data_IF_929911266360
#
_entry.id   IF_929911266360
#
_cell.length_a   1.000
_cell.length_b   1.000
_cell.length_c   1.000
_cell.angle_alpha   90.00
_cell.angle_beta   90.00
_cell.angle_gamma   90.00
#
_symmetry.space_group_name_H-M   'P 1'
#
loop_
_entity.id
_entity.type
_entity.pdbx_description
1 polymer ?
#
# COMPACT_ATOMS: atom_id res chain seq x y z
N UNK A 1 23.20 -4.86 71.52
CA UNK A 1 23.84 -4.86 70.48
C UNK A 1 23.39 -5.60 69.02
N UNK A 2 22.27 -4.63 68.51
CA UNK A 2 21.39 -5.31 67.29
C UNK A 2 22.04 -5.21 65.87
N UNK A 3 22.05 -6.71 65.32
CA UNK A 3 22.52 -6.58 64.15
C UNK A 3 21.66 -6.08 62.95
N UNK A 4 22.07 -5.10 62.12
CA UNK A 4 21.03 -4.67 61.15
C UNK A 4 21.61 -5.86 59.52
N UNK A 5 20.67 -6.42 59.52
CA UNK A 5 20.95 -7.50 57.69
C UNK A 5 20.18 -6.61 56.90
N UNK A 6 21.16 -6.23 56.01
CA UNK A 6 21.08 -5.07 54.92
C UNK A 6 20.59 -6.25 53.82
N UNK A 7 19.76 -6.18 53.10
CA UNK A 7 18.95 -7.66 52.27
C UNK A 7 19.46 -6.44 50.85
N UNK A 8 20.27 -6.97 49.55
CA UNK A 8 20.42 -5.91 48.89
C UNK A 8 19.49 -6.90 47.88
N UNK A 9 18.66 -6.24 47.29
CA UNK A 9 17.76 -6.87 45.98
C UNK A 9 18.16 -6.12 44.87
N UNK A 10 19.15 -7.28 43.97
CA UNK A 10 19.44 -6.63 42.49
C UNK A 10 18.45 -7.18 41.98
N UNK A 11 18.04 -6.32 40.83
CA UNK A 11 17.37 -5.54 39.91
C UNK A 11 17.47 -6.13 38.84
N UNK A 12 17.64 -7.31 38.40
CA UNK A 12 17.98 -8.01 36.87
C UNK A 12 17.19 -7.36 35.99
N UNK A 13 17.61 -6.05 35.52
CA UNK A 13 16.33 -5.41 34.32
C UNK A 13 16.91 -6.29 33.24
N UNK A 14 15.69 -7.02 32.45
CA UNK A 14 15.74 -8.16 31.20
C UNK A 14 15.73 -7.12 30.32
N UNK A 15 16.82 -6.80 29.44
CA UNK A 15 17.14 -5.91 28.75
C UNK A 15 16.06 -6.41 27.19
N UNK A 16 15.38 -6.68 26.90
CA UNK A 16 14.47 -6.93 25.37
C UNK A 16 15.06 -7.13 24.16
N UNK A 17 16.24 -6.93 24.11
CA UNK A 17 16.96 -6.24 22.74
C UNK A 17 15.60 -7.33 21.29
N UNK A 18 15.01 -6.52 20.63
CA UNK A 18 13.69 -6.50 19.90
C UNK A 18 15.04 -7.04 18.79
N UNK A 19 15.23 -8.08 18.56
CA UNK A 19 16.37 -8.38 17.41
C UNK A 19 15.66 -7.92 15.84
N UNK A 20 16.74 -7.01 15.34
CA UNK A 20 16.39 -6.33 14.19
C UNK A 20 16.46 -7.55 13.22
N UNK A 21 14.82 -7.69 12.47
CA UNK A 21 14.89 -8.24 11.04
C UNK A 21 16.07 -8.86 10.20
N UNK A 22 15.82 -9.49 9.97
CA UNK A 22 17.19 -10.23 8.99
C UNK A 22 17.04 -9.23 7.55
N UNK A 23 18.01 -8.97 6.70
CA UNK A 23 18.02 -8.35 5.94
C UNK A 23 18.02 -9.23 4.69
N UNK A 24 18.04 -10.07 4.57
CA UNK A 24 17.81 -11.66 3.84
C UNK A 24 16.52 -11.75 4.11
N UNK A 25 16.46 -11.57 2.73
CA UNK A 25 14.89 -11.94 1.70
C UNK A 25 13.85 -10.40 1.44
N UNK A 26 14.71 -9.29 2.16
CA UNK A 26 14.10 -8.03 1.36
C UNK A 26 14.48 -7.62 0.18
N UNK A 27 13.56 -6.87 -0.40
CA UNK A 27 13.96 -6.38 -1.82
C UNK A 27 13.16 -4.99 -2.19
N UNK A 28 14.66 -4.39 -2.05
CA UNK A 28 14.18 -2.77 -2.31
C UNK A 28 13.32 -2.08 -3.62
N UNK A 29 11.97 -2.17 -3.20
CA UNK A 29 11.16 -1.46 -5.10
C UNK A 29 11.66 -0.44 -5.64
N UNK A 30 11.63 0.83 -4.28
CA UNK A 30 12.10 1.40 -4.89
C UNK A 30 13.45 1.95 -4.22
N UNK A 31 14.67 2.22 -5.25
CA UNK A 31 16.01 2.21 -4.81
C UNK A 31 16.38 3.96 -4.33
N UNK A 32 15.53 4.49 -4.18
CA UNK A 32 16.29 6.02 -3.68
C UNK A 32 16.48 7.05 -4.50
N UNK A 33 17.14 6.18 -6.09
CA UNK A 33 17.62 6.88 -6.81
C UNK A 33 16.95 7.48 -7.96
N UNK A 34 16.29 6.38 -8.73
CA UNK A 34 15.61 6.32 -10.08
C UNK A 34 14.65 5.44 -9.99
N UNK A 35 13.51 5.71 -11.12
CA UNK A 35 12.77 4.82 -11.44
C UNK A 35 12.86 4.15 -12.69
N UNK A 36 13.68 3.55 -13.26
CA UNK A 36 13.86 2.63 -13.67
C UNK A 36 13.47 1.22 -13.78
N UNK A 37 13.09 0.87 -12.38
CA UNK A 37 11.90 -0.51 -12.49
C UNK A 37 10.38 -0.29 -12.18
N UNK A 38 10.57 0.86 -12.96
CA UNK A 38 8.85 1.57 -12.83
C UNK A 38 8.29 1.70 -14.08
N UNK A 39 7.22 1.71 -14.46
CA UNK A 39 6.25 2.21 -15.53
C UNK A 39 5.08 3.05 -14.84
N UNK A 40 4.66 3.98 -15.57
CA UNK A 40 3.85 5.23 -15.61
C UNK A 40 2.93 4.92 -16.84
N UNK A 41 1.82 4.88 -15.83
CA UNK A 41 0.79 5.04 -16.83
C UNK A 41 -0.12 6.11 -16.00
N UNK A 42 -0.85 6.92 -16.58
CA UNK A 42 -1.55 8.36 -16.49
C UNK A 42 -2.56 8.50 -17.21
N UNK A 43 -4.18 8.44 -17.20
CA UNK A 43 -4.90 8.56 -17.90
C UNK A 43 -4.76 9.71 -18.75
N UNK A 44 -5.05 9.19 -19.91
CA UNK A 44 -4.98 10.39 -21.25
C UNK A 44 -3.39 9.96 -21.95
N UNK A 45 -2.74 9.32 -21.31
CA UNK A 45 -1.34 9.45 -21.63
C UNK A 45 -1.11 8.10 -22.54
N UNK A 46 -0.23 7.76 -23.07
CA UNK A 46 0.88 6.79 -23.13
C UNK A 46 1.54 6.10 -22.02
N UNK A 47 1.69 4.82 -21.95
CA UNK A 47 2.33 3.99 -21.12
C UNK A 47 3.56 4.48 -20.85
N UNK A 48 4.29 4.93 -19.85
CA UNK A 48 5.58 5.16 -19.36
C UNK A 48 5.89 6.66 -20.20
N UNK A 49 4.49 7.42 -20.30
CA UNK A 49 4.50 8.99 -20.73
C UNK A 49 4.45 9.47 -19.02
N UNK A 50 5.62 9.79 -18.47
CA UNK A 50 5.45 10.69 -17.50
C UNK A 50 5.35 12.45 -17.50
N UNK A 51 3.90 12.57 -17.59
CA UNK A 51 2.93 13.56 -17.81
C UNK A 51 3.53 15.38 -17.16
N UNK A 52 4.07 15.83 -17.41
CA UNK A 52 4.35 17.36 -16.72
C UNK A 52 5.53 16.86 -15.21
N UNK A 53 6.05 15.30 -15.68
CA UNK A 53 7.23 14.92 -14.87
C UNK A 53 6.52 14.49 -13.51
N UNK A 54 5.27 14.34 -13.18
CA UNK A 54 4.24 13.84 -11.82
C UNK A 54 5.03 13.00 -11.49
N UNK A 55 6.15 11.68 -11.59
CA UNK A 55 6.70 11.34 -10.88
C UNK A 55 8.13 11.58 -11.12
N UNK A 56 8.87 11.50 -10.01
CA UNK A 56 10.24 12.29 -10.12
C UNK A 56 10.61 11.66 -8.81
N UNK A 57 12.21 11.29 -8.50
CA UNK A 57 13.08 10.90 -7.58
C UNK A 57 13.62 12.87 -7.19
N UNK A 58 13.61 12.93 -6.16
CA UNK A 58 13.90 13.76 -5.36
C UNK A 58 14.99 13.54 -3.78
N UNK A 59 16.24 14.02 -3.50
CA UNK A 59 16.70 13.72 -2.03
C UNK A 59 16.40 12.30 -1.76
N UNK A 60 16.30 11.38 -2.48
CA UNK A 60 16.50 10.10 -2.18
C UNK A 60 14.46 9.35 -1.70
N UNK A 61 13.60 10.10 -2.48
CA UNK A 61 12.48 10.37 -2.29
C UNK A 61 11.68 10.12 -3.48
N UNK A 62 10.84 9.17 -3.19
CA UNK A 62 9.90 9.38 -4.88
C UNK A 62 8.74 10.09 -4.73
N UNK A 63 8.34 11.12 -4.71
CA UNK A 63 7.35 12.35 -5.20
C UNK A 63 6.34 12.24 -6.47
N UNK A 64 5.04 12.27 -5.68
CA UNK A 64 4.22 12.52 -6.79
C UNK A 64 3.87 14.26 -6.86
N UNK A 65 3.89 15.24 -7.58
CA UNK A 65 3.99 16.57 -7.76
C UNK A 65 3.26 16.45 -9.50
N UNK A 66 2.44 18.13 -8.81
CA UNK A 66 1.24 18.70 -9.84
C UNK A 66 2.26 20.18 -10.61
N UNK A 67 3.16 20.43 -10.04
CA UNK A 67 3.61 22.01 -10.16
C UNK A 67 3.55 22.05 -11.42
N UNK A 68 3.58 21.01 -12.43
CA UNK A 68 3.85 21.27 -14.11
C UNK A 68 2.10 21.25 -14.36
N UNK A 69 1.36 20.95 -14.13
CA UNK A 69 0.05 20.92 -13.90
C UNK A 69 -0.59 22.14 -13.80
N UNK A 70 -1.32 23.32 -15.00
CA UNK A 70 -2.28 23.67 -14.69
C UNK A 70 -3.84 23.92 -14.35
N UNK A 71 -4.31 22.50 -14.37
CA UNK A 71 -5.78 21.90 -13.34
C UNK A 71 -5.55 20.67 -13.35
N UNK A 72 -6.12 19.75 -12.28
CA UNK A 72 -6.13 18.26 -12.25
C UNK A 72 -6.48 17.76 -13.54
N UNK A 73 -7.63 17.81 -14.11
CA UNK A 73 -8.45 17.36 -15.34
C UNK A 73 -8.45 15.73 -15.48
N UNK A 74 -8.92 15.21 -14.03
CA UNK A 74 -9.25 13.95 -13.86
C UNK A 74 -7.65 12.87 -14.13
N UNK A 75 -6.35 13.23 -14.28
CA UNK A 75 -4.99 12.91 -14.89
C UNK A 75 -4.86 11.96 -13.41
N UNK A 76 -5.70 10.65 -13.27
CA UNK A 76 -5.48 9.65 -12.52
C UNK A 76 -4.19 8.95 -13.01
N UNK A 77 -3.43 9.19 -11.73
CA UNK A 77 -1.66 8.09 -12.48
C UNK A 77 -1.28 7.05 -11.42
N UNK A 78 -0.47 5.86 -11.97
CA UNK A 78 -0.40 5.00 -11.01
C UNK A 78 1.04 4.72 -11.53
N UNK A 79 2.43 4.54 -11.05
CA UNK A 79 3.52 3.86 -11.10
C UNK A 79 4.06 2.52 -10.31
N UNK A 80 4.13 1.40 -11.59
CA UNK A 80 3.94 0.14 -11.40
C UNK A 80 5.37 -0.48 -11.13
N UNK A 81 5.37 -1.39 -10.57
CA UNK A 81 6.89 -2.25 -10.31
C UNK A 81 6.86 -2.87 -11.71
N UNK A 82 7.96 -3.02 -11.93
CA UNK A 82 8.51 -4.00 -13.38
C UNK A 82 8.05 -5.59 -12.62
N UNK A 83 7.29 -6.20 -11.71
CA UNK A 83 7.61 -7.42 -11.28
C UNK A 83 6.27 -7.46 -10.45
N UNK A 84 5.62 -8.61 -11.24
CA UNK A 84 4.17 -9.03 -10.21
C UNK A 84 4.63 -10.15 -9.17
N UNK A 85 3.60 -10.43 -7.89
CA UNK A 85 4.10 -10.95 -6.97
C UNK A 85 3.02 -11.81 -6.25
N UNK A 86 2.96 -13.08 -6.08
CA UNK A 86 1.57 -13.50 -4.84
C UNK A 86 1.49 -13.39 -3.87
N UNK A 87 2.31 -13.75 -2.91
CA UNK A 87 2.81 -13.80 -1.46
C UNK A 87 4.01 -12.97 -1.22
N UNK A 88 3.76 -11.94 -0.59
CA UNK A 88 4.85 -10.63 0.27
C UNK A 88 4.34 -10.16 1.10
N UNK A 89 5.22 -9.36 1.84
CA UNK A 89 5.16 -8.35 3.01
C UNK A 89 5.26 -7.62 2.28
N UNK A 90 4.41 -6.35 1.78
CA UNK A 90 4.92 -4.87 1.53
C UNK A 90 5.00 -3.86 2.60
N UNK A 91 5.72 -3.34 2.59
CA UNK A 91 5.96 -1.60 3.58
C UNK A 91 6.42 -0.53 2.75
N UNK A 92 5.37 0.44 2.62
CA UNK A 92 5.36 1.47 2.17
C UNK A 92 5.39 2.70 3.52
N UNK A 93 6.89 3.13 3.36
CA UNK A 93 6.45 4.84 4.06
C UNK A 93 5.76 5.81 3.06
N UNK A 94 4.65 6.78 3.70
CA UNK A 94 4.11 8.01 2.71
C UNK A 94 3.77 8.84 3.81
N UNK A 95 4.00 9.70 3.23
CA UNK A 95 3.25 11.67 3.74
C UNK A 95 2.89 12.52 2.68
N UNK A 96 1.58 13.18 3.04
CA UNK A 96 0.93 14.02 2.09
C UNK A 96 1.76 15.31 2.64
N UNK A 97 2.23 16.11 1.31
CA UNK A 97 2.59 17.44 1.30
C UNK A 97 2.18 18.75 0.43
N UNK A 98 2.34 19.56 0.40
CA UNK A 98 1.73 20.96 -0.11
C UNK A 98 0.14 20.67 -0.04
N UNK A 99 -0.20 21.36 -0.98
CA UNK A 99 -1.95 21.85 -1.83
C UNK A 99 -2.65 20.72 -2.65
N UNK A 100 -3.38 20.13 -2.01
CA UNK A 100 -3.94 19.67 -3.87
C UNK A 100 -4.16 20.69 -4.63
N UNK A 101 -3.97 19.82 -6.05
CA UNK A 101 -4.34 20.81 -7.55
C UNK A 101 -5.68 21.51 -7.54
N UNK A 102 -5.41 22.55 -8.14
CA UNK A 102 -6.94 23.10 -8.45
C UNK A 102 -7.80 22.12 -9.59
N UNK A 103 -8.78 21.96 -9.29
CA UNK A 103 -9.80 20.89 -10.21
C UNK A 103 -9.58 19.28 -9.60
N UNK A 104 -8.53 19.11 -8.34
CA UNK A 104 -8.90 17.88 -7.60
C UNK A 104 -10.61 17.34 -6.99
N UNK A 105 -10.98 16.63 -7.06
CA UNK A 105 -12.38 16.89 -6.54
C UNK A 105 -11.77 16.69 -4.64
N UNK A 106 -12.99 16.98 -4.14
CA UNK A 106 -12.48 17.11 -2.55
C UNK A 106 -12.21 15.60 -1.67
N UNK A 107 -12.66 14.81 -2.21
CA UNK A 107 -12.61 12.97 -2.32
C UNK A 107 -11.30 12.79 -1.76
N UNK A 108 -10.38 13.38 -3.14
CA UNK A 108 -9.26 12.86 -3.29
C UNK A 108 -8.43 13.87 -2.56
N UNK A 109 -8.79 14.65 -1.99
CA UNK A 109 -7.61 15.75 -0.99
C UNK A 109 -6.95 14.67 0.07
N UNK A 110 -5.52 14.60 0.43
CA UNK A 110 -4.64 13.88 0.98
C UNK A 110 -5.00 12.30 0.52
N UNK A 111 -5.47 12.07 -0.56
CA UNK A 111 -5.60 10.25 -0.85
C UNK A 111 -4.86 9.58 -1.94
N UNK A 112 -4.30 8.84 -1.93
CA UNK A 112 -3.28 8.05 -2.20
C UNK A 112 -3.35 6.26 -2.05
N UNK A 113 -2.73 5.87 -2.90
CA UNK A 113 -2.73 3.99 -2.50
C UNK A 113 -1.85 3.63 -2.79
N UNK A 114 -1.71 2.10 -2.41
CA UNK A 114 -0.90 1.08 -3.63
C UNK A 114 -2.01 -0.14 -3.13
N UNK A 115 -2.06 -0.34 -4.75
CA UNK A 115 -2.99 -1.05 -5.97
C UNK A 115 -2.36 -2.41 -5.22
N UNK A 116 -2.50 -3.58 -4.95
CA UNK A 116 -2.27 -4.47 -5.21
C UNK A 116 -2.75 -6.03 -6.08
N UNK A 117 -2.51 -6.79 -6.80
CA UNK A 117 -2.55 -7.68 -7.53
C UNK A 117 -3.27 -6.62 -8.58
N UNK A 118 -2.38 -5.76 -9.40
CA UNK A 118 -3.07 -4.61 -10.32
C UNK A 118 -3.13 -5.36 -11.38
N UNK A 119 -3.73 -4.83 -12.75
CA UNK A 119 -3.77 -5.73 -13.72
C UNK A 119 -1.85 -5.13 -14.31
N UNK A 120 -1.68 -5.70 -15.26
CA UNK A 120 -0.49 -5.53 -16.09
C UNK A 120 -0.61 -3.90 -16.93
N UNK A 121 -0.02 -3.10 -16.57
CA UNK A 121 0.33 -1.68 -17.21
C UNK A 121 0.34 -1.19 -18.56
N UNK A 122 0.29 -2.60 -19.92
CA UNK A 122 0.39 -2.04 -20.67
C UNK A 122 -0.88 -2.70 -20.93
N UNK A 123 -1.85 -3.49 -20.56
CA UNK A 123 -3.09 -4.10 -20.31
C UNK A 123 -3.84 -2.70 -20.18
N UNK A 124 -3.57 -1.89 -19.61
CA UNK A 124 -4.52 -0.04 -19.28
C UNK A 124 -4.96 0.29 -20.83
N UNK A 125 -5.76 0.51 -20.99
CA UNK A 125 -6.09 1.37 -22.34
C UNK A 125 -5.80 2.73 -21.98
N UNK A 126 -5.61 3.50 -23.14
CA UNK A 126 -5.29 4.74 -22.96
C UNK A 126 -5.94 5.99 -21.91
N UNK A 127 -7.02 5.84 -21.82
CA UNK A 127 -8.28 6.84 -20.88
C UNK A 127 -8.57 5.87 -19.89
N UNK A 128 -8.07 4.86 -19.50
CA UNK A 128 -8.60 4.21 -18.16
C UNK A 128 -7.91 4.50 -17.02
N UNK A 129 -8.95 4.78 -16.35
CA UNK A 129 -8.55 5.71 -14.81
C UNK A 129 -8.10 4.94 -13.80
N UNK A 130 -8.27 3.94 -13.32
CA UNK A 130 -7.88 2.44 -12.23
C UNK A 130 -7.17 1.32 -13.18
N UNK A 131 -6.24 0.93 -12.50
CA UNK A 131 -6.13 -0.27 -13.07
C UNK A 131 -7.04 -1.15 -12.13
N UNK A 132 -7.73 -2.71 -12.80
CA UNK A 132 -8.30 -3.49 -12.23
C UNK A 132 -6.85 -4.05 -11.01
N UNK A 133 -7.53 -3.60 -9.56
CA UNK A 133 -6.85 -4.15 -8.65
C UNK A 133 -7.69 -4.16 -7.29
N UNK A 134 -7.03 -4.06 -5.99
CA UNK A 134 -7.34 -4.17 -4.76
C UNK A 134 -6.63 -2.57 -3.68
N UNK A 135 -6.71 -1.82 -3.91
CA UNK A 135 -6.50 -0.75 -3.43
C UNK A 135 -6.52 -0.58 -1.27
N UNK A 136 -5.08 -0.58 -1.42
CA UNK A 136 -4.94 0.00 0.29
C UNK A 136 -4.83 1.53 0.37
N UNK A 137 -5.75 1.59 0.52
CA UNK A 137 -5.93 3.45 0.27
C UNK A 137 -5.23 4.55 1.30
N UNK A 138 -4.73 5.01 1.21
CA UNK A 138 -3.67 6.07 2.34
C UNK A 138 -4.35 7.07 2.04
N UNK A 139 -4.99 7.80 3.05
CA UNK A 139 -5.79 8.85 3.53
C UNK A 139 -4.98 9.66 4.56
N UNK A 140 -4.66 11.31 4.53
CA UNK A 140 -4.40 12.03 5.68
C UNK A 140 -5.85 12.95 6.31
N UNK A 141 -5.19 12.86 7.01
CA UNK A 141 -6.33 14.36 7.92
C UNK A 141 -6.27 15.62 8.26
N UNK A 142 -7.03 15.98 7.94
CA UNK A 142 -7.34 17.52 8.15
C UNK A 142 -6.82 18.39 9.56
N UNK A 143 -6.79 18.15 10.28
CA UNK A 143 -6.56 18.30 11.73
C UNK A 143 -7.63 18.21 12.83
N UNK A 144 -8.87 17.88 11.90
CA UNK A 144 -9.99 18.15 12.89
C UNK A 144 -11.16 17.01 12.81
N UNK A 145 -11.44 16.13 11.39
CA UNK A 145 -12.13 15.34 11.41
C UNK A 145 -11.58 13.68 11.76
N UNK A 146 -11.80 12.37 11.96
CA UNK A 146 -11.78 11.36 11.75
C UNK A 146 -11.58 10.70 10.23
N UNK A 147 -10.54 10.32 9.72
CA UNK A 147 -10.63 9.68 8.18
C UNK A 147 -9.44 8.46 8.23
N UNK A 148 -9.97 7.42 8.57
CA UNK A 148 -8.71 6.06 8.50
C UNK A 148 -7.89 6.29 7.04
N UNK A 149 -6.58 5.59 7.67
CA UNK A 149 -6.28 5.35 6.15
C UNK A 149 -6.12 3.62 6.48
N UNK A 150 -5.42 3.18 5.25
CA UNK A 150 -5.36 1.92 4.85
C UNK A 150 -7.29 0.89 5.05
N UNK A 151 -7.89 2.29 4.49
CA UNK A 151 -8.93 1.23 3.76
C UNK A 151 -8.99 0.07 2.95
N UNK A 152 -9.56 -0.26 2.21
CA UNK A 152 -9.88 -1.11 1.33
C UNK A 152 -10.54 -0.46 0.31
N UNK A 153 -9.86 -0.44 -0.95
CA UNK A 153 -10.79 0.40 -2.34
C UNK A 153 -10.77 -0.92 -3.50
N UNK A 154 -11.61 -0.90 -4.30
CA UNK A 154 -11.91 -2.19 -4.95
C UNK A 154 -12.34 -1.95 -6.27
N UNK A 155 -11.18 -1.06 -6.99
CA UNK A 155 -11.56 -1.13 -8.44
C UNK A 155 -11.41 -2.17 -9.50
N UNK A 156 -12.81 -2.21 -10.22
CA UNK A 156 -12.82 -3.44 -11.24
C UNK A 156 -12.79 -4.51 -10.39
N UNK A 157 -13.08 -4.57 -8.55
CA UNK A 157 -12.44 -6.16 -7.89
C UNK A 157 -13.50 -6.02 -6.55
N UNK A 158 -13.87 -7.75 -6.62
CA UNK A 158 -14.63 -8.14 -5.38
C UNK A 158 -13.93 -8.41 -4.31
N UNK A 159 -14.17 -8.67 -3.44
CA UNK A 159 -13.52 -9.32 -1.69
C UNK A 159 -14.52 -9.82 -1.16
N UNK A 160 -14.24 -10.88 -0.32
CA UNK A 160 -15.13 -11.32 0.50
C UNK A 160 -14.53 -10.90 2.66
N UNK A 161 -15.63 -9.94 2.85
CA UNK A 161 -15.16 -9.12 4.07
C UNK A 161 -15.86 -9.90 5.00
N UNK A 162 -15.61 -10.66 6.51
CA UNK A 162 -16.35 -11.73 7.24
C UNK A 162 -17.02 -13.22 6.61
N UNK A 163 -16.64 -13.51 5.63
CA UNK A 163 -16.60 -14.26 4.78
C UNK A 163 -18.04 -13.96 4.11
N UNK A 164 -18.43 -13.10 3.70
CA UNK A 164 -19.62 -12.58 2.89
C UNK A 164 -19.05 -12.02 1.27
N UNK A 165 -19.44 -12.41 0.37
CA UNK A 165 -19.09 -11.17 -0.54
C UNK A 165 -19.39 -9.89 -0.89
N UNK A 166 -18.27 -8.45 -0.99
CA UNK A 166 -18.47 -7.48 -0.54
C UNK A 166 -18.30 -6.78 -1.85
N UNK A 167 -19.21 -6.13 -2.31
CA UNK A 167 -19.39 -5.22 -3.95
C UNK A 167 -19.31 -3.66 -3.98
N UNK A 168 -19.31 -3.31 -2.57
CA UNK A 168 -19.23 -1.54 -2.70
C UNK A 168 -17.34 -1.47 -3.28
N UNK A 169 -17.72 -0.10 -3.52
CA UNK A 169 -16.45 0.06 -3.90
C UNK A 169 -15.05 0.27 -2.55
N UNK A 170 -15.31 0.88 -1.73
CA UNK A 170 -14.70 1.00 -0.12
C UNK A 170 -15.42 0.56 0.69
N UNK A 171 -14.30 0.61 1.37
CA UNK A 171 -14.73 0.35 3.29
C UNK A 171 -13.97 0.86 3.95
N UNK A 172 -13.97 1.58 4.78
CA UNK A 172 -13.35 2.06 6.26
C UNK A 172 -12.38 0.97 7.08
N UNK A 173 -11.40 1.14 6.74
CA UNK A 173 -10.26 0.40 8.04
C UNK A 173 -10.15 0.94 9.35
N UNK A 174 -9.97 -0.05 10.20
CA UNK A 174 -10.33 0.61 11.66
C UNK A 174 -9.19 1.53 12.57
N UNK A 175 -7.80 2.26 11.51
CA UNK A 175 -7.27 2.48 11.48
C UNK A 175 -7.69 4.08 12.34
N UNK A 176 -6.93 4.99 12.84
CA UNK A 176 -6.45 6.18 13.54
C UNK A 176 -6.42 6.57 12.28
N UNK A 177 -6.54 8.71 12.34
CA UNK A 177 -6.62 9.55 11.26
C UNK A 177 -4.64 9.77 11.98
N UNK A 178 -3.98 9.94 10.72
CA UNK A 178 -2.78 10.51 10.39
C UNK A 178 -2.86 12.29 9.87
N UNK A 179 -2.70 13.20 11.18
CA UNK A 179 -3.06 14.39 10.27
C UNK A 179 -1.84 15.18 10.29
N UNK A 180 -1.87 16.02 9.50
CA UNK A 180 -0.36 16.62 8.94
C UNK A 180 0.55 16.04 7.71
N UNK A 181 1.69 16.63 7.91
CA UNK A 181 2.57 15.98 6.76
C UNK A 181 3.60 14.75 7.42
N UNK A 182 2.98 14.01 8.35
CA UNK A 182 3.56 13.20 9.19
C UNK A 182 4.18 11.84 7.99
N UNK A 183 5.18 11.48 8.17
CA UNK A 183 5.29 9.99 7.95
C UNK A 183 4.23 8.64 8.28
N UNK A 184 3.77 7.83 7.66
CA UNK A 184 3.08 6.60 7.80
C UNK A 184 3.74 6.05 7.50
N UNK A 185 3.96 4.02 8.22
CA UNK A 185 4.31 3.44 7.94
C UNK A 185 3.14 2.31 7.74
N UNK A 186 2.68 1.96 6.32
CA UNK A 186 1.86 1.11 6.10
C UNK A 186 2.28 0.01 5.41
N UNK A 187 1.75 -1.46 5.75
CA UNK A 187 2.44 -2.61 5.88
C UNK A 187 0.88 -3.78 5.15
N UNK A 188 1.56 -4.15 4.18
CA UNK A 188 0.43 -4.83 3.73
C UNK A 188 0.88 -6.28 3.52
N UNK A 189 0.24 -7.34 4.31
CA UNK A 189 0.47 -8.73 4.38
C UNK A 189 -0.20 -9.65 3.36
N UNK A 190 0.22 -9.65 1.95
CA UNK A 190 -0.36 -10.72 0.54
C UNK A 190 0.14 -12.01 0.77
N UNK A 191 -0.83 -12.94 0.75
CA UNK A 191 -0.58 -14.07 0.96
C UNK A 191 -2.02 -14.66 0.00
N UNK A 192 -1.47 -14.82 -1.43
CA UNK A 192 -2.25 -15.31 -2.72
C UNK A 192 -3.79 -14.49 -2.59
N UNK A 193 -4.89 -15.20 -2.46
CA UNK A 193 -6.47 -14.15 -2.31
C UNK A 193 -6.76 -13.66 -0.63
N UNK A 194 -5.59 -13.87 0.13
CA UNK A 194 -5.84 -13.25 1.70
C UNK A 194 -4.94 -12.05 2.52
N UNK A 195 -5.48 -11.40 2.06
CA UNK A 195 -4.26 -9.80 2.27
C UNK A 195 -4.96 -9.30 4.13
N UNK A 196 -4.11 -8.78 4.00
CA UNK A 196 -4.06 -7.93 5.89
C UNK A 196 -3.61 -6.61 5.75
N UNK A 197 -4.38 -5.26 5.50
CA UNK A 197 -3.32 -4.17 5.90
C UNK A 197 -2.94 -3.87 7.43
N UNK A 198 -1.94 -3.38 7.63
CA UNK A 198 -1.48 -3.30 9.07
C UNK A 198 -0.64 -1.67 9.10
N UNK A 199 -1.14 -1.23 9.73
CA UNK A 199 -0.80 -0.04 10.88
C UNK A 199 -0.06 0.28 11.99
N UNK A 200 1.12 0.65 12.40
CA UNK A 200 1.00 0.70 14.12
C UNK A 200 1.26 -0.94 14.83
N UNK A 201 1.78 -1.92 14.32
CA UNK A 201 1.85 -3.23 14.07
C UNK A 201 0.10 -3.90 14.60
N UNK A 202 -1.00 -3.29 14.17
CA UNK A 202 -2.05 -3.64 14.29
C UNK A 202 -2.71 -3.78 12.98
N UNK A 203 -3.51 -5.10 12.53
CA UNK A 203 -4.40 -5.07 11.57
C UNK A 203 -5.52 -4.55 11.98
N UNK A 204 -5.53 -3.24 10.66
CA UNK A 204 -6.77 -2.94 10.49
C UNK A 204 -7.80 -3.08 9.34
N UNK A 205 -7.76 -3.93 8.47
CA UNK A 205 -8.75 -4.04 7.14
C UNK A 205 -7.94 -5.50 7.17
N UNK A 206 -9.25 -6.53 6.91
CA UNK A 206 -8.22 -7.82 6.27
C UNK A 206 -9.60 -8.56 5.35
N UNK A 207 -9.44 -9.02 4.11
CA UNK A 207 -10.47 -9.87 3.56
C UNK A 207 -9.70 -10.57 2.60
N UNK A 208 -10.48 -11.67 2.13
CA UNK A 208 -10.18 -12.76 1.33
C UNK A 208 -10.76 -13.22 -0.07
N UNK A 209 -10.77 -14.09 -0.83
CA UNK A 209 -11.38 -14.34 -1.50
C UNK A 209 -11.25 -13.22 -2.83
N UNK A 210 -10.18 -12.45 -3.25
CA UNK A 210 -10.31 -11.45 -4.16
C UNK A 210 -10.87 -12.25 -5.63
N UNK A 211 -11.41 -11.42 -6.17
CA UNK A 211 -11.54 -11.94 -7.36
C UNK A 211 -12.12 -10.39 -8.17
N UNK A 212 -12.03 -10.54 -10.03
CA UNK A 212 -12.30 -9.43 -10.45
C UNK A 212 -13.59 -9.48 -9.93
N UNK A 213 -14.23 -8.29 -10.79
CA UNK A 213 -15.40 -7.90 -10.80
C UNK A 213 -15.92 -6.52 -10.28
N UNK A 214 -17.28 -6.21 -9.34
CA UNK A 214 -17.66 -4.82 -9.52
C UNK A 214 -17.36 -3.66 -10.72
N UNK A 215 -17.73 -2.20 -10.03
CA UNK A 215 -17.61 -1.15 -11.03
C UNK A 215 -16.09 -0.30 -10.78
N UNK A 216 -16.09 0.77 -10.90
CA UNK A 216 -14.99 2.19 -10.60
C UNK A 216 -13.95 2.16 -11.25
N UNK A 217 -14.16 1.28 -12.35
CA UNK A 217 -12.97 1.02 -13.72
C UNK A 217 -13.86 1.72 -14.85
N UNK A 218 -13.45 2.99 -15.37
CA UNK A 218 -14.03 3.76 -16.28
C UNK A 218 -12.89 3.17 -17.47
N UNK A 219 -13.56 2.84 -19.08
CA UNK A 219 -12.30 2.32 -20.09
C UNK A 219 -11.61 1.52 -20.09
N UNK A 220 -12.18 0.21 -19.64
CA UNK A 220 -11.42 -0.41 -19.69
C UNK A 220 -11.50 -1.53 -20.83
N UNK A 221 -10.13 -2.83 -20.68
CA UNK A 221 -10.47 -4.11 -21.73
C UNK A 221 -11.37 -5.06 -21.14
N UNK A 222 -12.64 -4.98 -21.71
CA UNK A 222 -13.09 -6.44 -21.56
C UNK A 222 -12.58 -7.64 -21.18
N UNK A 223 -11.94 -7.51 -22.26
CA UNK A 223 -10.97 -8.71 -22.59
C UNK A 223 -10.25 -9.32 -21.25
N UNK A 224 -10.14 -8.47 -20.46
CA UNK A 224 -9.54 -7.94 -19.41
C UNK A 224 -10.20 -8.44 -18.11
N UNK A 225 -10.84 -7.27 -17.95
CA UNK A 225 -11.84 -7.85 -16.47
C UNK A 225 -12.80 -8.73 -16.83
N UNK A 226 -12.57 -9.90 -16.21
CA UNK A 226 -13.50 -11.35 -16.48
C UNK A 226 -13.98 -11.58 -15.05
N UNK A 227 -15.76 -10.87 -15.12
CA UNK A 227 -15.91 -10.84 -13.72
C UNK A 227 -15.88 -12.54 -12.65
N UNK A 228 -15.41 -12.85 -11.75
CA UNK A 228 -15.33 -14.04 -10.87
C UNK A 228 -14.12 -14.19 -10.83
N UNK A 229 -13.24 -14.20 -11.68
CA UNK A 229 -11.67 -14.28 -11.97
C UNK A 229 -11.02 -14.44 -10.79
N UNK A 230 -10.78 -15.31 -10.03
CA UNK A 230 -9.67 -15.10 -8.46
C UNK A 230 -8.34 -14.46 -9.32
N UNK A 231 -8.55 -12.99 -8.13
CA UNK A 231 -6.91 -12.46 -8.67
C UNK A 231 -5.81 -12.89 -6.82
N UNK A 232 -4.38 -13.53 -7.05
CA UNK A 232 -3.97 -14.53 -6.56
C UNK A 232 -2.69 -13.73 -6.70
N UNK A 233 -2.21 -13.14 -7.68
CA UNK A 233 -1.03 -12.53 -8.13
C UNK A 233 -1.45 -11.50 -8.83
N UNK A 234 -0.25 -10.19 -8.95
CA UNK A 234 -0.31 -8.96 -9.78
C UNK A 234 1.06 -8.36 -9.72
N UNK A 235 0.76 -6.75 -10.01
CA UNK A 235 1.70 -5.83 -9.94
C UNK A 235 1.47 -5.30 -8.92
N UNK A 236 2.42 -4.39 -8.07
CA UNK A 236 2.39 -3.39 -7.27
C UNK A 236 2.06 -2.37 -7.89
N UNK A 237 1.14 -1.09 -7.81
CA UNK A 237 1.55 0.46 -8.24
C UNK A 237 1.33 1.17 -6.72
N UNK A 238 1.90 2.47 -6.87
CA UNK A 238 1.57 3.76 -6.02
C UNK A 238 0.51 4.33 -6.91
N UNK A 239 -0.09 4.95 -6.22
CA UNK A 239 -1.33 5.95 -7.05
C UNK A 239 -0.82 7.28 -6.41
N UNK A 240 -1.10 8.40 -7.80
CA UNK A 240 -1.17 9.86 -7.64
C UNK A 240 -3.02 10.50 -7.98
N UNK A 241 -2.88 11.18 -6.99
CA UNK A 241 -4.68 11.33 -7.17
C UNK A 241 -5.17 12.85 -7.07
N UNK A 242 -4.27 14.10 -7.42
CA UNK A 242 -4.67 15.31 -7.18
C UNK A 242 -3.40 15.59 -6.16
N UNK A 243 -3.74 15.33 -5.03
CA UNK A 243 -2.86 15.71 -3.53
C UNK A 243 -0.94 15.41 -4.17
N UNK A 244 -0.26 15.77 -3.44
CA UNK A 244 1.35 15.80 -3.75
C UNK A 244 1.38 14.64 -2.58
N UNK A 245 1.71 13.53 -2.81
CA UNK A 245 2.42 12.27 -1.83
C UNK A 245 3.98 12.05 -2.23
N UNK A 246 4.40 11.62 -1.11
CA UNK A 246 5.82 11.01 -1.15
C UNK A 246 5.77 9.94 -0.75
N UNK A 247 6.94 9.04 -1.00
CA UNK A 247 7.41 7.56 -0.89
C UNK A 247 8.82 7.75 -0.40
N UNK A 248 9.36 7.71 0.73
CA UNK A 248 10.71 7.27 1.26
C UNK A 248 11.29 5.92 1.15
N UNK A 249 10.00 5.06 1.33
CA UNK A 249 10.50 3.31 1.21
C UNK A 249 9.39 2.52 0.46
N UNK A 250 9.90 1.61 -0.25
CA UNK A 250 8.74 0.58 -0.87
C UNK A 250 9.95 -0.51 -0.70
N UNK A 251 9.37 -1.08 0.29
CA UNK A 251 10.36 -2.50 0.33
C UNK A 251 9.26 -3.48 0.21
N UNK A 252 9.80 -5.17 0.31
CA UNK A 252 9.10 -5.87 0.17
C UNK A 252 9.66 -7.35 0.32
N UNK A 253 8.96 -7.86 1.44
CA UNK A 253 9.52 -9.43 1.92
C UNK A 253 8.81 -10.27 1.22
N UNK A 254 9.78 -11.19 0.29
CA UNK A 254 8.96 -12.42 -0.86
C UNK A 254 8.50 -13.57 0.16
N UNK A 255 7.42 -14.05 -0.04
CA UNK A 255 6.99 -15.02 0.96
C UNK A 255 6.85 -15.90 0.29
N UNK A 256 6.58 -15.96 -1.38
CA UNK A 256 6.31 -17.20 -2.40
C UNK A 256 6.75 -18.44 -1.77
N UNK A 257 8.37 -18.44 -1.59
CA UNK A 257 8.85 -19.77 -1.78
C UNK A 257 8.60 -20.35 0.33
N UNK A 258 7.89 -19.92 0.73
CA UNK A 258 7.27 -20.15 2.49
C UNK A 258 5.82 -20.68 2.17
N UNK A 259 4.86 -20.26 1.37
CA UNK A 259 3.93 -20.65 1.31
C UNK A 259 3.04 -21.83 1.17
N UNK A 260 3.84 -22.47 0.54
CA UNK A 260 3.91 -24.01 1.00
C UNK A 260 4.34 -24.89 2.03
N UNK A 261 4.42 -23.92 2.80
CA UNK A 261 5.33 -24.98 4.09
C UNK A 261 4.77 -23.75 5.38
N UNK A 262 3.62 -24.06 5.95
CA UNK A 262 2.86 -23.58 7.01
C UNK A 262 3.75 -23.31 8.46
N UNK A 263 4.16 -24.21 8.60
CA UNK A 263 5.52 -24.03 9.57
C UNK A 263 6.43 -22.70 9.36
N UNK A 264 6.78 -22.98 8.58
CA UNK A 264 8.49 -21.73 8.15
C UNK A 264 7.46 -20.86 7.40
N UNK A 265 6.40 -20.47 7.45
CA UNK A 265 6.13 -18.96 6.65
C UNK A 265 5.30 -18.98 7.93
N UNK A 266 4.96 -19.25 8.82
CA UNK A 266 4.11 -18.94 10.38
C UNK A 266 5.44 -18.14 11.32
N UNK A 267 6.71 -19.05 11.27
CA UNK A 267 7.93 -18.71 11.86
C UNK A 267 8.77 -17.08 11.23
N UNK A 268 8.54 -17.02 9.80
CA UNK A 268 8.74 -15.51 9.30
C UNK A 268 7.79 -15.01 9.70
N UNK A 269 6.85 -14.92 9.58
CA UNK A 269 5.43 -14.43 10.15
C UNK A 269 5.73 -13.79 11.38
N UNK A 270 6.43 -14.09 12.00
CA UNK A 270 6.42 -14.66 14.02
C UNK A 270 7.69 -13.51 14.08
N UNK A 271 8.44 -13.26 13.28
CA UNK A 271 9.37 -12.80 12.89
C UNK A 271 9.65 -11.24 12.38
N UNK A 272 8.77 -11.05 11.30
CA UNK A 272 8.48 -9.91 10.79
C UNK A 272 7.48 -9.10 11.31
N UNK A 273 6.66 -9.65 11.84
CA UNK A 273 5.18 -8.66 12.69
C UNK A 273 4.87 -9.31 13.73
N UNK A 274 5.66 -8.89 14.81
CA UNK A 274 5.80 -9.48 15.96
C UNK A 274 4.72 -9.15 16.97
N UNK A 275 3.44 -9.68 17.54
CA UNK A 275 2.42 -9.35 17.43
C UNK A 275 1.41 -9.49 16.73
N UNK A 276 1.44 -9.40 15.46
CA UNK A 276 0.05 -9.65 14.18
C UNK A 276 -0.04 -10.76 13.86
N UNK A 277 0.58 -11.91 13.82
CA UNK A 277 0.47 -13.18 13.68
C UNK A 277 -0.60 -13.99 14.14
N UNK A 278 -0.88 -13.82 15.41
CA UNK A 278 -2.06 -14.36 15.87
C UNK A 278 -3.27 -14.34 15.81
#
# INVERSE_FOLDING_TARGET
MNKIVTLCLLLVSFSCSAQKPSSKGWIKLFNGKDLKDWNIKIKGHALNENFENTYRVENGVMKVDYSGYKDWNEQYGHIFHKNKFSAYLLVVEYRFTGEQIAGGPGWAWRNSGAMLHAQAPETMLKDQDFPISLEAQFLGGNGKDERSTLNLCTPGTNVYLDGKLFTPHCVSSSSKTYHGDQWVRAEMLVLGDSIKHIVDGKVVMQYTHTQMGGGNVDSFDPAIKIDGKPLKEGYIALQSESHPVEFRKVDLFNLEKYVGDRRKLQGILDELLPGVSK
#
